data_IF_662309741733
#
_entry.id   IF_662309741733
#
_cell.length_a   1.000
_cell.length_b   1.000
_cell.length_c   1.000
_cell.angle_alpha   90.00
_cell.angle_beta   90.00
_cell.angle_gamma   90.00
#
_symmetry.space_group_name_H-M   'P 1'
#
loop_
_entity.id
_entity.type
_entity.pdbx_description
1 polymer ?
#
# COMPACT_ATOMS: atom_id res chain seq x y z
N UNK A 1 48.54 4.79 -69.69
CA UNK A 1 49.56 4.36 -68.54
C UNK A 1 49.75 3.26 -68.23
N UNK A 2 51.72 2.84 -67.94
CA UNK A 2 52.20 1.81 -67.63
C UNK A 2 51.27 0.79 -65.80
N UNK A 3 51.03 -0.19 -66.16
CA UNK A 3 50.44 -0.76 -64.79
C UNK A 3 51.13 -0.38 -63.96
N UNK A 4 52.09 -0.49 -63.77
CA UNK A 4 53.22 -0.33 -62.60
C UNK A 4 53.34 1.38 -62.04
N UNK A 5 52.66 1.88 -63.07
CA UNK A 5 52.81 3.53 -62.70
C UNK A 5 51.19 3.44 -62.15
N UNK A 6 50.31 3.10 -62.49
CA UNK A 6 48.87 3.32 -61.57
C UNK A 6 48.87 2.69 -60.30
N UNK A 7 49.39 0.97 -60.04
CA UNK A 7 49.43 0.96 -59.36
C UNK A 7 50.01 1.64 -58.29
N UNK A 8 51.38 2.23 -58.20
CA UNK A 8 52.65 3.54 -57.37
C UNK A 8 51.37 4.33 -57.27
N UNK A 9 50.56 4.76 -57.83
CA UNK A 9 49.90 6.56 -57.99
C UNK A 9 48.68 6.08 -56.75
N UNK A 10 48.28 5.10 -57.10
CA UNK A 10 47.03 4.23 -56.09
C UNK A 10 47.17 4.01 -54.65
N UNK A 11 48.52 3.71 -54.66
CA UNK A 11 49.59 3.08 -53.20
C UNK A 11 49.61 4.76 -52.96
N UNK A 12 50.40 5.43 -53.60
CA UNK A 12 50.41 6.92 -52.97
C UNK A 12 48.90 6.88 -52.17
N UNK A 13 48.16 7.41 -53.22
CA UNK A 13 46.81 7.80 -52.68
C UNK A 13 46.13 7.15 -51.04
N UNK A 14 46.69 5.85 -51.04
CA UNK A 14 45.57 5.14 -50.07
C UNK A 14 47.13 5.32 -48.69
N UNK A 15 48.37 5.66 -48.73
CA UNK A 15 49.44 6.33 -48.15
C UNK A 15 48.80 7.53 -47.51
N UNK A 16 48.75 8.47 -48.30
CA UNK A 16 48.19 10.31 -48.19
C UNK A 16 46.71 10.05 -47.28
N UNK A 17 45.93 9.64 -47.49
CA UNK A 17 44.49 9.10 -46.90
C UNK A 17 44.69 8.79 -45.47
N UNK A 18 45.56 7.90 -45.14
CA UNK A 18 46.05 7.68 -43.88
C UNK A 18 46.89 7.69 -43.21
N UNK A 19 48.13 8.55 -43.83
CA UNK A 19 49.49 8.75 -43.19
C UNK A 19 49.39 11.02 -43.00
N UNK A 20 48.42 11.01 -43.96
CA UNK A 20 48.22 12.45 -44.14
C UNK A 20 49.45 13.45 -44.89
N UNK A 21 50.16 12.90 -45.43
CA UNK A 21 51.17 13.68 -46.40
C UNK A 21 52.01 12.87 -47.39
N UNK A 22 52.21 13.56 -48.69
CA UNK A 22 52.94 12.74 -49.67
C UNK A 22 53.14 13.72 -50.82
N UNK A 23 54.19 13.34 -51.76
CA UNK A 23 55.60 13.95 -52.83
C UNK A 23 54.25 13.82 -54.25
N UNK A 24 54.05 14.85 -54.35
CA UNK A 24 53.10 14.94 -55.87
C UNK A 24 53.94 15.59 -56.81
N UNK A 25 53.70 14.87 -58.10
CA UNK A 25 54.62 15.89 -58.95
C UNK A 25 53.69 16.72 -60.14
N UNK A 26 54.68 17.75 -60.60
CA UNK A 26 53.94 18.73 -60.60
C UNK A 26 52.92 18.63 -62.12
N UNK A 27 52.60 18.05 -62.42
CA UNK A 27 51.53 17.43 -63.52
C UNK A 27 50.57 17.25 -62.79
N UNK A 28 50.75 16.45 -61.53
CA UNK A 28 49.27 15.71 -60.94
C UNK A 28 48.99 16.62 -60.24
N UNK A 29 47.68 17.01 -60.19
CA UNK A 29 46.59 17.47 -59.40
C UNK A 29 45.79 16.44 -58.32
N UNK A 30 45.20 16.97 -57.07
CA UNK A 30 44.13 16.39 -56.15
C UNK A 30 43.14 17.36 -55.97
N UNK A 31 42.15 16.89 -56.54
CA UNK A 31 40.57 17.34 -55.97
C UNK A 31 40.31 16.61 -54.76
N UNK A 32 40.29 17.31 -53.65
CA UNK A 32 38.84 16.82 -52.42
C UNK A 32 37.48 17.08 -52.93
N UNK A 33 37.31 16.15 -52.81
CA UNK A 33 35.33 16.47 -52.93
C UNK A 33 34.81 16.21 -51.75
N UNK A 34 34.91 17.31 -51.24
CA UNK A 34 33.95 17.91 -49.80
C UNK A 34 32.57 17.26 -50.15
N UNK A 35 31.91 16.70 -49.59
CA UNK A 35 30.63 16.32 -49.84
C UNK A 35 29.34 17.58 -49.40
N UNK A 36 28.75 18.04 -50.09
CA UNK A 36 28.03 19.39 -49.91
C UNK A 36 27.37 19.20 -48.67
N UNK A 37 27.30 20.48 -48.03
CA UNK A 37 26.47 20.73 -46.90
C UNK A 37 25.04 20.28 -46.71
N UNK A 38 24.63 19.14 -45.55
CA UNK A 38 23.60 18.69 -45.55
C UNK A 38 22.94 17.76 -45.41
N UNK A 39 24.04 17.06 -46.45
CA UNK A 39 24.42 15.44 -46.45
C UNK A 39 23.84 14.56 -44.93
N UNK A 40 24.08 15.16 -44.19
CA UNK A 40 23.34 14.33 -42.64
C UNK A 40 21.73 14.88 -42.18
N UNK A 41 21.48 15.78 -42.57
CA UNK A 41 20.34 16.07 -41.84
C UNK A 41 19.10 14.62 -42.35
N UNK A 42 18.63 14.12 -43.54
CA UNK A 42 17.89 13.31 -43.83
C UNK A 42 18.02 11.90 -42.89
N UNK A 43 19.27 11.77 -42.25
CA UNK A 43 20.23 10.88 -41.66
C UNK A 43 19.17 10.79 -40.41
N UNK A 44 19.56 12.01 -39.92
CA UNK A 44 19.21 11.96 -38.19
C UNK A 44 17.42 12.34 -38.67
N UNK A 45 16.86 13.09 -39.48
CA UNK A 45 15.46 13.07 -39.62
C UNK A 45 14.76 11.57 -39.24
N UNK A 46 15.91 10.74 -39.95
CA UNK A 46 14.72 9.67 -39.66
C UNK A 46 15.28 8.33 -38.21
N UNK A 47 16.14 8.88 -38.32
CA UNK A 47 16.79 8.30 -36.53
C UNK A 47 15.82 8.72 -35.63
N UNK A 48 15.37 10.00 -35.69
CA UNK A 48 13.83 10.89 -34.98
C UNK A 48 12.91 10.06 -35.06
N UNK A 49 12.75 10.03 -36.90
CA UNK A 49 11.03 9.11 -37.29
C UNK A 49 10.96 7.57 -36.54
N UNK A 50 12.28 7.02 -36.46
CA UNK A 50 12.26 5.39 -35.92
C UNK A 50 12.43 5.60 -34.65
N UNK A 51 12.67 6.52 -33.70
CA UNK A 51 12.74 6.59 -32.46
C UNK A 51 10.83 6.52 -31.79
N UNK A 52 10.31 7.95 -32.48
CA UNK A 52 9.02 7.96 -32.48
C UNK A 52 8.40 6.69 -32.47
N UNK A 53 8.19 5.81 -33.16
CA UNK A 53 8.10 5.21 -33.94
C UNK A 53 7.88 4.05 -32.97
N UNK A 54 9.08 3.70 -32.28
CA UNK A 54 9.09 2.80 -31.33
C UNK A 54 8.77 3.30 -29.73
N UNK A 55 8.35 4.70 -29.26
CA UNK A 55 8.26 4.83 -28.33
C UNK A 55 6.78 5.10 -28.31
N UNK A 56 5.48 4.78 -29.45
CA UNK A 56 4.64 5.06 -30.15
C UNK A 56 4.14 3.09 -29.80
N UNK A 57 4.60 2.63 -30.54
CA UNK A 57 4.95 0.80 -30.53
C UNK A 57 4.92 0.24 -29.14
N UNK A 58 5.75 0.66 -28.10
CA UNK A 58 5.85 0.26 -27.09
C UNK A 58 5.30 0.92 -25.55
N UNK A 59 5.71 2.32 -25.57
CA UNK A 59 4.78 2.80 -24.50
C UNK A 59 3.31 3.68 -24.81
N UNK A 60 2.94 3.09 -26.38
CA UNK A 60 1.94 4.02 -26.41
C UNK A 60 1.26 5.19 -26.70
N UNK A 61 2.89 6.18 -26.46
CA UNK A 61 2.43 7.39 -26.70
C UNK A 61 4.45 7.72 -26.79
N UNK A 62 4.22 8.90 -26.76
CA UNK A 62 5.84 9.81 -27.34
C UNK A 62 6.23 11.25 -26.24
N UNK A 63 5.22 11.37 -25.49
CA UNK A 63 4.87 12.87 -24.59
C UNK A 63 6.43 12.11 -23.26
N UNK A 64 6.24 11.37 -23.38
CA UNK A 64 7.75 10.65 -22.03
C UNK A 64 9.01 11.18 -22.65
N UNK A 65 9.30 10.64 -23.88
CA UNK A 65 10.43 10.88 -24.21
C UNK A 65 10.56 12.01 -25.40
N UNK A 66 9.63 12.89 -25.37
CA UNK A 66 10.08 13.90 -26.13
C UNK A 66 9.03 14.95 -25.80
N UNK A 67 9.26 15.73 -24.40
CA UNK A 67 8.48 16.82 -23.59
C UNK A 67 9.61 17.91 -24.18
N UNK A 68 9.65 18.32 -25.47
CA UNK A 68 9.97 19.58 -25.92
C UNK A 68 9.44 20.56 -25.54
N UNK A 69 9.35 21.16 -24.68
CA UNK A 69 8.62 22.17 -23.82
C UNK A 69 7.61 23.35 -24.48
N UNK A 70 7.22 23.40 -25.74
CA UNK A 70 6.16 23.94 -26.41
C UNK A 70 4.92 23.31 -26.55
N UNK A 71 4.88 22.05 -26.12
CA UNK A 71 3.60 21.20 -26.57
C UNK A 71 3.11 20.43 -25.85
N UNK A 72 3.50 20.31 -24.11
CA UNK A 72 3.37 18.86 -23.56
C UNK A 72 2.64 20.17 -22.58
N UNK A 73 0.94 19.89 -23.03
CA UNK A 73 -0.23 20.30 -21.88
C UNK A 73 -0.43 19.13 -20.73
N UNK A 74 -0.84 19.52 -19.67
CA UNK A 74 -0.86 18.22 -18.43
C UNK A 74 -2.43 17.50 -19.28
N UNK A 75 -3.23 18.25 -20.19
CA UNK A 75 -4.33 17.41 -20.74
C UNK A 75 -3.45 15.82 -21.21
N UNK A 76 -2.49 16.25 -22.21
CA UNK A 76 -1.92 15.59 -23.37
C UNK A 76 -1.02 14.08 -22.58
N UNK A 77 -0.33 14.80 -21.10
CA UNK A 77 0.14 13.93 -20.12
C UNK A 77 -0.53 12.92 -19.71
N UNK A 78 -2.14 13.08 -18.92
CA UNK A 78 -3.22 12.53 -19.03
C UNK A 78 -3.42 11.44 -20.16
N UNK A 79 -3.53 11.55 -21.03
CA UNK A 79 -3.94 10.79 -22.03
C UNK A 79 -2.76 10.21 -22.09
N UNK A 80 -1.60 10.40 -22.10
CA UNK A 80 -0.60 9.24 -22.74
C UNK A 80 -0.39 8.21 -20.94
N UNK A 81 -0.98 8.65 -19.93
CA UNK A 81 -0.90 7.98 -18.67
C UNK A 81 -2.43 6.52 -18.87
N UNK A 82 -2.91 7.45 -19.33
CA UNK A 82 -4.20 6.23 -19.63
C UNK A 82 -4.04 4.98 -20.66
N UNK A 83 -3.56 5.49 -21.75
CA UNK A 83 -2.81 4.32 -22.56
C UNK A 83 -1.71 3.68 -22.21
N UNK A 84 -1.03 4.23 -21.54
CA UNK A 84 0.10 3.37 -20.49
C UNK A 84 -0.63 2.63 -19.69
N UNK A 85 -1.82 2.39 -18.95
CA UNK A 85 -2.33 1.90 -18.07
C UNK A 85 -3.00 0.76 -18.85
N UNK A 86 -3.70 1.49 -19.83
CA UNK A 86 -4.57 0.37 -20.74
C UNK A 86 -4.01 -0.50 -21.36
N UNK A 87 -2.36 -0.46 -21.74
CA UNK A 87 -1.32 -1.54 -22.33
C UNK A 87 -0.79 -2.07 -20.92
N UNK A 88 -0.84 -1.89 -19.54
CA UNK A 88 -0.10 -2.77 -18.31
C UNK A 88 -1.49 -3.37 -18.02
N UNK A 89 -2.86 -3.41 -18.50
CA UNK A 89 -3.86 -4.15 -17.87
C UNK A 89 -4.38 -4.78 -18.82
N UNK A 90 -3.80 -4.72 -19.90
CA UNK A 90 -4.03 -5.97 -21.31
C UNK A 90 -2.80 -6.77 -21.07
N UNK A 91 -1.84 -6.34 -20.90
CA UNK A 91 -0.37 -7.51 -20.21
C UNK A 91 -0.18 -7.88 -19.37
N UNK A 92 -0.97 -7.26 -18.02
CA UNK A 92 -1.47 -8.24 -16.76
C UNK A 92 -2.33 -9.36 -16.83
N UNK A 93 -2.97 -8.89 -17.77
CA UNK A 93 -4.01 -10.01 -17.92
C UNK A 93 -3.53 -10.93 -19.10
N UNK A 94 -2.72 -10.92 -19.73
CA UNK A 94 -1.73 -12.11 -20.81
C UNK A 94 -1.02 -12.70 -19.75
N UNK A 95 -0.33 -12.10 -19.03
CA UNK A 95 0.60 -12.68 -17.97
C UNK A 95 -0.28 -13.87 -17.13
N UNK A 96 -1.98 -12.90 -16.75
CA UNK A 96 -2.25 -14.07 -15.59
C UNK A 96 -3.16 -15.10 -15.98
N UNK A 97 -3.22 -14.81 -17.35
CA UNK A 97 -3.65 -16.65 -18.07
C UNK A 97 -2.72 -17.08 -18.43
N UNK A 98 -1.65 -16.81 -18.58
CA UNK A 98 -0.45 -17.72 -18.57
C UNK A 98 0.38 -18.56 -17.24
N UNK A 99 0.09 -17.60 -16.36
CA UNK A 99 0.40 -18.44 -15.22
C UNK A 99 -0.99 -19.22 -14.55
N UNK A 100 -2.15 -18.49 -14.75
CA UNK A 100 -3.30 -19.69 -14.56
C UNK A 100 -3.19 -21.23 -15.23
N UNK A 101 -2.87 -20.91 -16.24
CA UNK A 101 -2.74 -22.05 -17.42
C UNK A 101 -1.79 -23.01 -16.95
N UNK A 102 -0.23 -22.46 -17.04
CA UNK A 102 0.90 -23.16 -17.07
C UNK A 102 0.94 -23.52 -15.54
N UNK A 103 0.60 -23.01 -14.37
CA UNK A 103 1.40 -22.78 -12.93
C UNK A 103 0.14 -23.40 -12.20
N UNK A 104 -0.55 -22.60 -12.27
CA UNK A 104 -1.85 -23.04 -11.08
C UNK A 104 -2.29 -23.97 -11.60
N UNK A 105 -2.96 -24.47 -12.36
CA UNK A 105 -3.45 -25.57 -13.49
C UNK A 105 -2.73 -27.14 -12.98
N UNK A 106 -1.37 -27.00 -13.56
CA UNK A 106 -0.54 -28.40 -12.86
C UNK A 106 -0.56 -28.45 -11.35
N UNK A 107 -0.36 -26.90 -11.19
CA UNK A 107 -0.66 -27.83 -9.35
C UNK A 107 -1.61 -28.34 -9.08
N UNK A 108 -2.82 -28.08 -9.18
CA UNK A 108 -4.12 -28.37 -8.60
C UNK A 108 -4.30 -29.66 -9.77
N UNK A 109 -4.01 -29.87 -10.49
CA UNK A 109 -4.22 -31.63 -10.97
C UNK A 109 -3.34 -32.18 -10.21
N UNK A 110 -1.91 -32.06 -10.10
CA UNK A 110 -1.04 -32.86 -9.20
C UNK A 110 -1.72 -33.04 -7.70
N UNK A 111 -2.59 -32.22 -6.89
CA UNK A 111 -3.37 -31.99 -5.62
C UNK A 111 -4.76 -33.08 -5.79
N UNK A 112 -5.26 -33.16 -6.89
CA UNK A 112 -6.01 -34.33 -7.03
C UNK A 112 -6.98 -34.15 -6.48
N UNK A 113 -7.93 -32.93 -6.57
CA UNK A 113 -8.99 -32.34 -6.49
C UNK A 113 -9.64 -31.20 -6.37
N UNK A 114 -10.26 -31.09 -7.93
CA UNK A 114 -10.69 -29.69 -8.10
C UNK A 114 -11.79 -29.83 -9.44
N UNK A 115 -13.08 -29.23 -9.46
CA UNK A 115 -14.20 -28.93 -10.24
C UNK A 115 -13.23 -28.48 -10.95
N UNK A 116 -13.27 -28.91 -12.30
CA UNK A 116 -12.91 -27.40 -13.97
C UNK A 116 -13.46 -26.71 -14.19
N UNK A 117 -15.09 -26.76 -13.11
CA UNK A 117 -16.09 -25.67 -13.27
C UNK A 117 -15.43 -24.58 -12.50
N UNK A 118 -14.88 -24.49 -11.08
CA UNK A 118 -14.19 -23.86 -10.16
C UNK A 118 -13.48 -23.50 -10.40
N UNK A 119 -12.20 -23.88 -11.17
CA UNK A 119 -10.69 -23.52 -11.12
C UNK A 119 -10.44 -22.31 -10.82
N UNK A 120 -9.94 -22.41 -9.72
CA UNK A 120 -9.35 -20.59 -9.07
C UNK A 120 -8.38 -19.76 -10.52
N UNK A 121 -8.26 -18.76 -10.78
CA UNK A 121 -7.14 -17.75 -11.50
C UNK A 121 -6.73 -17.13 -11.16
N UNK A 122 -5.81 -17.22 -11.54
CA UNK A 122 -4.95 -15.40 -11.44
C UNK A 122 -5.40 -14.35 -11.89
N UNK A 123 -5.73 -13.10 -10.98
CA UNK A 123 -5.65 -11.94 -12.00
C UNK A 123 -4.82 -11.01 -10.67
N UNK A 124 -4.61 -9.81 -11.69
CA UNK A 124 -3.60 -8.47 -10.79
C UNK A 124 -4.25 -7.39 -10.79
N UNK A 125 -4.44 -6.89 -9.29
CA UNK A 125 -4.67 -5.70 -9.14
C UNK A 125 -4.53 -4.89 -10.17
N UNK A 126 -5.16 -4.44 -11.01
CA UNK A 126 -4.45 -3.43 -12.27
C UNK A 126 -5.90 -1.75 -12.13
N UNK A 127 -6.09 -1.70 -11.00
CA UNK A 127 -7.23 -0.29 -10.83
C UNK A 127 -6.26 0.79 -10.67
N UNK A 128 -6.57 1.70 -10.94
CA UNK A 128 -6.56 3.12 -10.92
C UNK A 128 -6.40 3.73 -9.79
N UNK A 129 -5.31 3.92 -9.39
CA UNK A 129 -5.59 5.03 -7.94
C UNK A 129 -5.88 5.90 -7.84
N UNK A 130 -7.48 5.29 -7.06
CA UNK A 130 -8.68 6.45 -6.87
C UNK A 130 -7.69 7.69 -5.63
N UNK A 131 -8.04 8.73 -5.92
CA UNK A 131 -8.14 9.96 -4.91
C UNK A 131 -9.00 9.78 -3.97
N UNK A 132 -8.69 9.40 -2.56
CA UNK A 132 -9.33 8.62 -1.41
C UNK A 132 -9.83 9.79 -0.79
N UNK A 133 -9.20 10.95 -1.13
CA UNK A 133 -9.86 12.45 -0.37
C UNK A 133 -10.70 12.55 -1.14
N UNK A 134 -10.72 12.85 -2.60
CA UNK A 134 -12.14 13.07 -3.25
C UNK A 134 -12.93 12.18 -3.31
N UNK A 135 -12.99 10.73 -2.79
CA UNK A 135 -13.49 9.64 -3.21
C UNK A 135 -14.90 9.85 -1.65
N UNK A 136 -13.84 10.15 -0.73
CA UNK A 136 -14.50 10.62 0.70
C UNK A 136 -15.22 11.76 1.02
N UNK A 137 -15.38 13.01 0.35
CA UNK A 137 -15.44 13.95 -0.01
C UNK A 137 -17.27 13.75 -0.91
N UNK A 138 -17.14 12.85 -1.79
CA UNK A 138 -18.37 12.56 -2.75
C UNK A 138 -18.88 11.92 -2.02
N UNK A 139 -18.70 11.03 -1.24
CA UNK A 139 -19.20 9.93 -0.19
C UNK A 139 -20.07 10.72 0.57
N UNK A 140 -19.49 11.77 1.51
CA UNK A 140 -19.80 12.22 2.77
C UNK A 140 -20.90 13.33 2.28
N UNK A 141 -20.69 13.83 1.36
CA UNK A 141 -21.99 14.56 0.71
C UNK A 141 -22.72 13.96 -0.16
N UNK A 142 -22.85 13.06 -0.71
CA UNK A 142 -23.83 12.35 -1.27
C UNK A 142 -24.87 11.40 0.02
N UNK A 143 -24.20 10.89 1.15
CA UNK A 143 -24.57 10.89 2.20
C UNK A 143 -25.45 12.21 2.72
N UNK A 144 -25.05 13.16 2.93
CA UNK A 144 -25.43 14.72 3.40
C UNK A 144 -26.85 14.41 2.92
N UNK A 145 -26.79 14.39 1.70
CA UNK A 145 -28.33 14.65 0.76
C UNK A 145 -29.37 12.99 0.65
N UNK A 146 -29.29 12.53 1.75
CA UNK A 146 -29.28 11.10 2.01
C UNK A 146 -29.54 10.35 0.51
N UNK A 147 -28.49 10.29 -0.09
CA UNK A 147 -28.18 9.13 -1.11
C UNK A 147 -27.57 7.61 -0.03
N UNK A 148 -28.41 6.94 -0.58
CA UNK A 148 -27.59 5.31 -0.42
C UNK A 148 -27.13 5.06 -0.86
N UNK A 149 -25.32 4.93 0.06
CA UNK A 149 -24.29 4.10 -1.03
C UNK A 149 -24.09 2.66 -0.40
N UNK A 150 -23.59 1.98 -0.82
CA UNK A 150 -23.51 0.34 -0.59
C UNK A 150 -22.14 0.45 0.15
N UNK A 151 -22.25 -0.53 0.82
CA UNK A 151 -20.67 -0.95 1.14
C UNK A 151 -19.87 -1.67 0.20
N UNK A 152 -20.42 -2.45 0.12
CA UNK A 152 -19.66 -3.16 -1.20
C UNK A 152 -18.78 -2.24 -2.37
N UNK A 153 -19.84 -1.39 -3.17
CA UNK A 153 -19.43 -0.27 -3.71
C UNK A 153 -18.28 0.41 -3.42
N UNK A 154 -18.72 1.14 -1.65
CA UNK A 154 -17.33 1.57 -1.34
C UNK A 154 -16.08 1.11 -1.25
N UNK A 155 -16.13 0.06 -1.00
CA UNK A 155 -15.25 -1.06 -1.02
C UNK A 155 -14.27 -1.53 -1.60
N UNK A 156 -15.09 -1.33 -2.89
CA UNK A 156 -14.52 -1.77 -4.30
C UNK A 156 -14.29 -0.73 -4.68
N UNK A 157 -14.42 0.72 -5.04
CA UNK A 157 -13.86 1.71 -4.83
C UNK A 157 -13.01 2.11 -4.32
N UNK A 158 -12.53 2.20 -3.54
CA UNK A 158 -11.50 2.78 -2.02
C UNK A 158 -10.42 1.99 -2.31
N UNK A 159 -10.75 0.14 -2.42
CA UNK A 159 -10.01 -0.60 -2.06
C UNK A 159 -9.56 -1.32 -0.58
N UNK A 160 -10.46 -0.59 0.31
CA UNK A 160 -10.41 -0.98 1.80
C UNK A 160 -11.47 -2.38 1.86
N UNK A 161 -11.32 -2.88 2.32
CA UNK A 161 -11.82 -4.55 2.19
C UNK A 161 -12.59 -4.25 3.46
N UNK A 162 -14.01 -4.88 3.19
CA UNK A 162 -15.30 -5.00 3.72
C UNK A 162 -14.57 -6.08 5.38
N UNK A 163 -15.04 -5.60 6.35
CA UNK A 163 -14.59 -6.47 7.53
C UNK A 163 -15.55 -7.60 7.48
N UNK A 164 -14.40 -9.00 7.90
CA UNK A 164 -15.40 -10.36 7.70
C UNK A 164 -15.11 -10.61 9.04
N UNK A 165 -16.54 -11.43 9.67
CA UNK A 165 -17.03 -11.51 10.77
C UNK A 165 -15.97 -11.63 11.93
N UNK A 166 -16.60 -10.95 12.70
CA UNK A 166 -15.04 -11.35 14.11
C UNK A 166 -13.65 -10.36 13.60
N UNK A 167 -13.89 -9.58 12.66
CA UNK A 167 -12.67 -8.43 13.13
C UNK A 167 -12.61 -7.34 13.64
N UNK A 168 -11.89 -6.72 14.05
CA UNK A 168 -11.73 -5.80 14.58
C UNK A 168 -12.28 -4.59 13.76
N UNK A 169 -13.13 -3.80 13.95
CA UNK A 169 -13.46 -2.55 12.68
C UNK A 169 -12.95 -0.97 13.98
N UNK A 170 -12.02 -0.50 13.10
CA UNK A 170 -12.21 1.14 13.52
C UNK A 170 -13.17 1.84 13.81
N UNK A 171 -13.08 2.05 14.83
CA UNK A 171 -14.73 2.73 15.53
C UNK A 171 -14.71 4.19 15.02
N UNK A 172 -15.38 4.68 14.33
CA UNK A 172 -15.56 6.45 14.29
C UNK A 172 -15.26 6.81 15.41
N UNK A 173 -14.07 8.13 15.42
CA UNK A 173 -13.86 8.61 16.67
C UNK A 173 -15.64 9.63 16.66
N UNK A 174 -16.33 9.19 17.42
CA UNK A 174 -17.22 10.15 17.65
C UNK A 174 -16.65 11.28 18.60
N UNK A 175 -16.47 12.32 17.87
CA UNK A 175 -16.30 13.69 18.70
C UNK A 175 -17.61 14.12 19.47
N UNK A 176 -17.64 13.47 20.26
CA UNK A 176 -18.88 14.20 21.72
C UNK A 176 -18.37 15.60 21.15
N UNK A 177 -19.71 16.40 20.73
CA UNK A 177 -20.06 18.01 20.94
C UNK A 177 -20.37 17.49 22.16
N UNK A 178 -20.04 18.80 23.24
CA UNK A 178 -19.88 18.57 24.74
C UNK A 178 -21.71 18.93 24.94
N UNK A 179 -23.17 18.10 24.62
CA UNK A 179 -24.28 18.40 25.13
C UNK A 179 -24.31 17.69 26.26
N UNK A 180 -24.32 18.55 27.57
CA UNK A 180 -23.90 18.29 28.79
C UNK A 180 -25.20 17.39 29.60
N UNK A 181 -26.65 17.52 29.05
CA UNK A 181 -27.92 17.73 29.74
C UNK A 181 -28.63 16.22 29.22
N UNK A 182 -28.44 15.81 28.08
CA UNK A 182 -28.86 14.37 27.39
C UNK A 182 -28.87 13.22 28.02
N UNK A 183 -27.43 12.82 28.60
CA UNK A 183 -26.43 11.96 28.98
C UNK A 183 -26.94 10.90 29.88
N UNK A 184 -27.92 12.02 30.93
CA UNK A 184 -28.57 11.26 32.43
C UNK A 184 -29.60 10.39 32.19
N UNK A 185 -30.67 11.06 31.09
CA UNK A 185 -32.27 10.36 30.58
C UNK A 185 -31.54 9.26 30.19
N UNK A 186 -30.47 8.97 29.66
CA UNK A 186 -30.55 7.86 28.69
C UNK A 186 -29.75 6.96 29.81
N UNK A 187 -28.69 7.37 30.79
CA UNK A 187 -28.69 6.09 31.73
C UNK A 187 -29.50 5.67 32.38
N UNK A 188 -30.49 6.45 32.42
CA UNK A 188 -31.86 6.52 33.38
C UNK A 188 -32.73 5.33 32.84
N UNK A 189 -33.04 5.60 31.65
CA UNK A 189 -33.74 4.97 30.97
C UNK A 189 -32.92 3.19 30.41
N UNK A 190 -31.77 3.44 30.37
CA UNK A 190 -31.04 1.93 30.00
C UNK A 190 -31.25 1.31 31.95
N UNK A 191 -31.24 1.62 32.65
CA UNK A 191 -31.61 1.13 34.15
C UNK A 191 -33.28 0.57 34.09
N UNK A 192 -34.07 1.36 33.58
CA UNK A 192 -35.70 0.57 33.69
C UNK A 192 -35.75 -0.07 32.57
N UNK A 193 -35.35 -0.37 31.31
CA UNK A 193 -34.93 -1.17 30.69
C UNK A 193 -34.37 -2.40 30.97
N UNK A 194 -33.09 -2.39 31.94
CA UNK A 194 -32.70 -4.13 32.18
C UNK A 194 -33.56 -4.49 33.07
N UNK A 195 -34.31 -3.87 33.97
CA UNK A 195 -35.39 -4.20 34.75
C UNK A 195 -36.44 -4.57 34.13
N UNK A 196 -37.05 -4.84 32.60
CA UNK A 196 -38.40 -5.50 32.36
C UNK A 196 -38.34 -6.77 31.11
N UNK A 197 -37.00 -7.39 31.32
CA UNK A 197 -36.84 -8.19 30.24
C UNK A 197 -36.83 -10.00 31.50
N UNK A 198 -37.64 -10.48 31.19
CA UNK A 198 -37.97 -12.04 32.04
C UNK A 198 -36.46 -12.56 31.26
N UNK A 199 -35.27 -12.68 32.06
CA UNK A 199 -34.36 -13.90 31.71
C UNK A 199 -34.88 -15.01 31.36
N UNK A 200 -34.53 -15.96 30.26
CA UNK A 200 -34.93 -16.99 29.93
C UNK A 200 -34.23 -18.15 30.62
N UNK A 201 -33.80 -19.02 31.21
CA UNK A 201 -33.22 -19.72 31.77
C UNK A 201 -32.23 -19.97 31.71
N UNK A 202 -30.63 -19.42 31.96
CA UNK A 202 -29.32 -19.50 31.70
C UNK A 202 -28.86 -19.44 33.51
N UNK A 203 -28.36 -20.48 33.71
CA UNK A 203 -27.53 -21.41 34.25
C UNK A 203 -26.83 -19.60 35.31
N UNK A 204 -27.40 -19.65 36.74
CA UNK A 204 -26.78 -18.30 37.33
C UNK A 204 -25.47 -18.41 37.43
N UNK A 205 -24.67 -19.33 37.37
CA UNK A 205 -23.59 -19.93 37.24
C UNK A 205 -22.37 -19.58 35.81
N UNK A 206 -23.42 -19.92 34.55
CA UNK A 206 -22.75 -19.31 33.63
C UNK A 206 -23.16 -17.70 33.33
N UNK A 207 -23.95 -16.61 33.78
CA UNK A 207 -24.03 -15.56 33.94
C UNK A 207 -22.98 -14.99 34.78
N UNK A 208 -22.47 -15.74 35.90
CA UNK A 208 -21.33 -15.32 36.58
C UNK A 208 -20.43 -15.09 36.36
N UNK A 209 -19.85 -16.50 35.21
CA UNK A 209 -18.45 -16.36 34.49
C UNK A 209 -18.13 -15.13 33.44
N UNK A 210 -19.05 -15.28 32.67
CA UNK A 210 -19.48 -14.30 31.70
C UNK A 210 -19.46 -12.83 32.08
N UNK A 211 -19.88 -12.59 33.40
CA UNK A 211 -19.51 -11.09 34.07
C UNK A 211 -18.03 -10.81 34.85
N UNK A 212 -17.47 -11.78 34.69
CA UNK A 212 -16.00 -12.28 35.90
C UNK A 212 -15.34 -11.74 35.52
N UNK A 213 -14.81 -11.40 33.70
CA UNK A 213 -13.83 -10.74 33.21
C UNK A 213 -13.59 -9.31 33.28
N UNK A 214 -15.11 -9.13 33.02
CA UNK A 214 -15.20 -7.58 33.12
C UNK A 214 -15.48 -6.77 34.78
N UNK A 215 -15.58 -7.46 35.52
CA UNK A 215 -15.39 -7.21 37.30
C UNK A 215 -13.88 -7.81 37.64
N UNK A 216 -13.09 -8.31 36.98
CA UNK A 216 -11.68 -8.58 37.13
C UNK A 216 -10.88 -7.59 36.62
N UNK A 217 -11.72 -7.21 35.45
CA UNK A 217 -10.57 -5.72 35.09
C UNK A 217 -11.09 -4.64 35.52
N UNK A 218 -12.19 -4.36 36.18
CA UNK A 218 -12.23 -3.08 36.96
C UNK A 218 -11.12 -3.54 37.83
N UNK A 219 -11.40 -4.23 38.87
CA UNK A 219 -10.29 -4.44 39.89
C UNK A 219 -8.84 -4.67 39.89
N UNK A 220 -8.81 -4.95 38.41
CA UNK A 220 -7.15 -5.10 38.04
C UNK A 220 -6.00 -3.52 37.60
N UNK A 221 -7.40 -2.61 37.60
CA UNK A 221 -7.09 -1.29 36.55
C UNK A 221 -7.09 -0.58 38.11
N UNK A 222 -7.82 -0.85 39.23
CA UNK A 222 -7.83 0.21 40.50
C UNK A 222 -6.51 -0.64 41.01
N UNK A 223 -6.38 -1.98 41.00
CA UNK A 223 -5.05 -2.32 41.44
C UNK A 223 -3.32 -1.36 41.05
N UNK A 224 -3.85 -1.51 39.42
CA UNK A 224 -2.51 -0.72 38.73
C UNK A 224 -2.58 0.69 38.97
N UNK A 225 -3.59 1.34 39.11
CA UNK A 225 -3.97 2.81 39.42
C UNK A 225 -3.42 3.26 40.18
N UNK A 226 -3.50 2.28 41.88
CA UNK A 226 -2.70 2.09 43.41
C UNK A 226 -1.47 2.33 43.37
N UNK A 227 -1.04 1.06 42.41
CA UNK A 227 0.05 0.89 41.94
C UNK A 227 1.09 1.63 41.23
N UNK A 228 0.95 2.62 40.27
CA UNK A 228 0.82 3.84 39.30
C UNK A 228 0.77 5.29 40.21
N UNK A 229 0.03 5.29 41.17
CA UNK A 229 -0.47 6.65 41.59
C UNK A 229 0.97 7.68 42.28
N UNK A 230 1.83 6.58 43.29
CA UNK A 230 2.83 7.01 43.69
C UNK A 230 3.98 7.65 42.43
N UNK A 231 4.13 7.03 41.66
CA UNK A 231 5.16 7.25 39.98
C UNK A 231 4.42 8.72 39.66
N UNK A 232 3.08 8.45 39.11
CA UNK A 232 2.05 9.83 38.42
C UNK A 232 2.61 10.90 39.31
N UNK A 233 2.57 11.07 40.97
CA UNK A 233 2.79 12.24 41.38
C UNK A 233 4.26 12.62 41.28
N UNK A 234 5.13 11.60 41.73
CA UNK A 234 6.25 11.76 41.42
C UNK A 234 6.88 12.63 40.07
N UNK A 235 6.30 11.99 38.91
CA UNK A 235 5.77 12.68 37.68
C UNK A 235 5.34 14.05 37.26
N UNK A 236 4.09 14.17 37.61
CA UNK A 236 3.45 15.61 37.98
C UNK A 236 4.58 16.66 38.60
N UNK A 237 5.01 16.53 39.45
CA UNK A 237 6.32 17.39 40.24
C UNK A 237 7.76 17.56 39.21
N UNK A 238 7.39 16.79 38.70
CA UNK A 238 9.16 16.84 37.57
C UNK A 238 8.63 17.78 36.55
N UNK A 239 9.70 18.45 36.32
CA UNK A 239 9.55 19.93 35.18
C UNK A 239 10.57 19.75 34.22
N UNK A 240 11.33 18.78 34.00
CA UNK A 240 11.50 18.46 32.59
C UNK A 240 11.73 17.00 32.11
N UNK A 241 11.91 16.66 31.18
CA UNK A 241 11.57 15.16 30.13
C UNK A 241 13.25 14.22 30.67
N UNK A 242 13.97 14.86 31.18
CA UNK A 242 15.18 14.31 31.64
C UNK A 242 14.96 13.87 33.26
N UNK A 243 14.62 14.14 33.83
CA UNK A 243 14.35 14.22 35.31
C UNK A 243 13.28 12.87 35.72
N UNK A 244 12.56 13.19 34.54
CA UNK A 244 11.55 11.98 34.45
C UNK A 244 11.80 10.39 34.13
N UNK A 245 12.99 10.71 33.61
CA UNK A 245 13.84 9.16 33.27
C UNK A 245 14.60 8.86 34.44
N UNK A 246 15.18 9.61 34.90
CA UNK A 246 16.13 9.47 36.24
C UNK A 246 15.07 8.53 37.29
N UNK A 247 13.88 9.46 37.17
CA UNK A 247 13.05 9.52 38.64
C UNK A 247 12.66 7.89 38.24
N UNK A 248 12.21 7.50 37.02
CA UNK A 248 11.30 6.51 36.70
C UNK A 248 12.85 4.76 36.75
N UNK A 249 13.96 5.17 36.45
CA UNK A 249 15.31 4.29 36.71
C UNK A 249 14.68 3.52 38.30
N UNK A 250 15.35 5.06 39.30
CA UNK A 250 15.36 4.86 40.76
C UNK A 250 13.98 4.41 41.36
N UNK A 251 12.46 4.30 40.67
CA UNK A 251 11.51 4.14 41.69
C UNK A 251 11.02 2.41 41.35
N UNK A 252 11.78 2.01 40.16
CA UNK A 252 11.65 0.40 39.65
C UNK A 252 11.45 0.02 40.44
N UNK A 253 12.42 0.01 42.09
CA UNK A 253 12.94 -1.58 42.86
C UNK A 253 11.94 -0.75 43.92
N UNK A 254 11.30 -0.12 44.35
CA UNK A 254 10.01 0.02 45.29
C UNK A 254 8.25 -0.13 45.11
N UNK A 255 8.37 -0.52 43.76
CA UNK A 255 6.86 -0.79 43.13
C UNK A 255 6.29 -1.98 44.09
N UNK A 256 5.29 -1.55 44.66
CA UNK A 256 4.68 -2.72 45.39
C UNK A 256 3.58 -3.52 44.87
N UNK A 257 4.20 -4.43 44.41
CA UNK A 257 3.41 -5.45 42.68
C UNK A 257 2.44 -6.44 43.91
N UNK A 258 2.84 -6.26 45.10
CA UNK A 258 1.88 -7.31 45.85
C UNK A 258 0.08 -7.47 45.92
N UNK A 259 -0.28 -6.67 46.19
CA UNK A 259 -2.07 -6.12 45.65
C UNK A 259 -2.43 -6.85 44.24
N UNK A 260 -1.47 -6.84 43.14
CA UNK A 260 -1.35 -7.09 41.77
C UNK A 260 -1.60 -8.75 41.75
N UNK A 261 -0.50 -9.41 42.39
CA UNK A 261 0.08 -10.66 42.74
C UNK A 261 -0.94 -11.33 43.16
N UNK A 262 -1.52 -10.97 44.09
CA UNK A 262 -2.97 -11.33 45.16
C UNK A 262 -4.20 -11.90 44.02
N UNK A 263 -4.25 -10.70 43.41
CA UNK A 263 -5.32 -10.58 42.39
C UNK A 263 -5.03 -11.37 41.32
N UNK A 264 -3.85 -11.69 41.00
CA UNK A 264 -3.48 -12.25 39.72
C UNK A 264 -3.86 -13.86 40.36
N UNK A 265 -3.60 -14.41 41.65
CA UNK A 265 -3.28 -15.68 42.36
C UNK A 265 -4.45 -15.78 42.55
N UNK A 266 -5.58 -14.85 42.67
CA UNK A 266 -6.66 -15.55 43.28
C UNK A 266 -7.42 -15.57 42.03
N UNK A 267 -7.47 -14.53 40.71
CA UNK A 267 -7.89 -14.98 39.73
C UNK A 267 -7.54 -16.21 38.96
N UNK A 268 -6.59 -16.52 39.32
CA UNK A 268 -5.85 -18.21 38.81
C UNK A 268 -6.18 -19.50 39.37
N UNK A 269 -7.01 -19.48 40.74
CA UNK A 269 -7.41 -20.59 41.53
C UNK A 269 -9.02 -20.27 41.92
N UNK A 270 -9.41 -19.30 41.49
CA UNK A 270 -10.80 -19.71 40.96
C UNK A 270 -11.34 -20.58 39.33
N UNK A 271 -10.32 -19.70 38.78
CA UNK A 271 -10.22 -20.37 37.43
C UNK A 271 -9.69 -22.10 37.22
N UNK A 272 -8.76 -22.96 38.10
CA UNK A 272 -8.39 -23.52 38.64
C UNK A 272 -9.84 -24.68 39.23
N UNK A 273 -10.16 -23.76 40.40
CA UNK A 273 -11.20 -24.12 41.15
C UNK A 273 -12.57 -24.71 40.49
N UNK A 274 -12.89 -23.45 39.39
CA UNK A 274 -14.39 -23.43 38.45
C UNK A 274 -14.01 -24.66 37.18
N UNK A 275 -12.72 -24.53 37.07
CA UNK A 275 -12.53 -25.61 35.87
C UNK A 275 -12.27 -27.21 36.12
N UNK A 276 -11.83 -27.47 37.50
CA UNK A 276 -11.92 -28.54 38.07
C UNK A 276 -13.50 -29.30 38.49
N UNK A 277 -14.56 -27.91 39.01
CA UNK A 277 -15.59 -28.22 39.12
C UNK A 277 -16.74 -28.77 37.90
N UNK A 278 -16.61 -28.24 37.06
CA UNK A 278 -17.29 -28.19 35.83
C UNK A 278 -16.47 -29.00 34.75
N UNK A 279 -15.40 -29.62 34.80
CA UNK A 279 -14.87 -31.03 34.13
C UNK A 279 -15.21 -32.61 34.31
N UNK A 280 -16.11 -32.33 35.35
CA UNK A 280 -16.70 -33.90 36.12
C UNK A 280 -18.21 -34.07 35.44
N UNK A 281 -18.70 -33.55 34.80
CA UNK A 281 -20.41 -34.01 34.20
C UNK A 281 -19.81 -33.87 32.65
#
# INVERSE_FOLDING_TARGET
>A
MDEKARSRLLQGIRMMARNGGGIIPKEAEIELKVPAPGQSAPFFAMVDWCEKVQSKAILGGTLTSQADGKTSTHALGNVHNEVRHDLLAGDARMVAETLTAQLLRPLLVLNGRYDAARMPRLEFDTREPVDLEMLMKVVSWAQAIGMGIGQQWFSERSGIPVPGEGQVVLKPLSVRSPAGEATLSAAMQLRLAALSVPQASADAVQQQLDAAPLALAAQANQAAEAMLRPLLEKIRAASSPDAVYALLAEAYPDLQDTSLQELVGQAVFVADVMGQSHAGD
#
